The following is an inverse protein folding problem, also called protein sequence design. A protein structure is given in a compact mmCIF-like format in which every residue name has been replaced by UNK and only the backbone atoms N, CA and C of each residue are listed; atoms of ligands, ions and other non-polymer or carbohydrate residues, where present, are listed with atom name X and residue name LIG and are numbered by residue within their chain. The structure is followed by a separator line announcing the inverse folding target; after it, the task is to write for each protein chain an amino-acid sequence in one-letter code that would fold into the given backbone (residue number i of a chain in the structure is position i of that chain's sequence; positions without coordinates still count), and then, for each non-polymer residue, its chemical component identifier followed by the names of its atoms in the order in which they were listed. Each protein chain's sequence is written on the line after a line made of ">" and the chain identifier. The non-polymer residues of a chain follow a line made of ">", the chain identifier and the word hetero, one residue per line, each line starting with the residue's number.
data_IF_312186998506
#
_entry.id   IF_312186998506
#
_cell.length_a   1.000
_cell.length_b   1.000
_cell.length_c   1.000
_cell.angle_alpha   90.00
_cell.angle_beta   90.00
_cell.angle_gamma   90.00
#
_symmetry.space_group_name_H-M   'P 1'
#
loop_
_entity.id
_entity.type
_entity.pdbx_description
1 polymer ?
#
# COMPACT_ATOMS: atom_id res chain seq x y z
N UNK A 1 2.15 1.57 7.64
CA UNK A 1 2.98 2.25 6.40
C UNK A 1 3.92 1.54 6.00
N UNK A 2 4.09 1.72 4.85
CA UNK A 2 5.82 1.14 4.16
C UNK A 2 5.73 -0.32 4.04
N UNK A 3 6.80 -1.23 4.96
CA UNK A 3 7.00 -2.43 5.37
C UNK A 3 5.79 -2.98 6.15
N UNK A 4 5.16 -2.15 7.11
CA UNK A 4 3.94 -2.55 8.20
C UNK A 4 2.25 -2.76 7.15
N UNK A 5 2.52 -2.32 6.21
CA UNK A 5 1.58 -2.63 5.32
C UNK A 5 1.42 -4.29 4.28
N UNK A 6 2.26 -5.07 4.18
CA UNK A 6 2.06 -6.30 4.42
C UNK A 6 1.61 -7.39 5.13
N UNK A 7 1.55 -6.40 6.58
CA UNK A 7 1.36 -7.50 7.29
C UNK A 7 -0.13 -6.87 7.89
N UNK A 8 -0.52 -5.74 7.44
CA UNK A 8 -1.81 -4.82 7.64
C UNK A 8 -2.84 -5.69 6.93
N UNK A 9 -2.42 -5.73 5.26
CA UNK A 9 -2.93 -6.56 3.83
C UNK A 9 -3.30 -8.14 4.55
N UNK A 10 -2.56 -9.23 5.27
CA UNK A 10 -2.89 -10.02 5.72
C UNK A 10 -3.72 -10.10 6.72
N UNK A 11 -3.51 -9.09 7.61
CA UNK A 11 -4.84 -9.14 8.83
C UNK A 11 -5.81 -8.41 8.29
N UNK A 12 -6.21 -7.51 7.77
CA UNK A 12 -7.03 -7.52 7.02
C UNK A 12 -8.24 -8.62 6.37
N UNK A 13 -7.55 -9.52 5.83
CA UNK A 13 -8.09 -10.57 4.83
C UNK A 13 -8.99 -11.51 5.98
N UNK A 14 -8.27 -11.58 7.47
CA UNK A 14 -8.96 -12.68 8.51
C UNK A 14 -9.90 -11.74 9.28
N UNK A 15 -9.21 -10.16 9.47
CA UNK A 15 -10.24 -9.36 10.66
C UNK A 15 -11.42 -9.11 9.77
N UNK A 16 -11.44 -8.35 8.48
CA UNK A 16 -12.11 -7.70 7.82
C UNK A 16 -12.84 -6.55 8.35
N UNK A 17 -11.66 -5.81 8.45
CA UNK A 17 -11.89 -4.11 9.00
C UNK A 17 -13.23 -3.26 8.33
N UNK A 18 -13.38 -2.24 8.94
CA UNK A 18 -14.48 -1.49 7.58
C UNK A 18 -14.05 -0.83 6.94
N UNK A 19 -12.78 -0.28 7.32
CA UNK A 19 -11.70 -0.30 6.02
C UNK A 19 -9.95 0.23 6.56
N UNK A 20 -9.43 -0.58 5.54
CA UNK A 20 -7.85 -0.98 5.03
C UNK A 20 -7.78 0.48 4.39
N UNK A 21 -6.37 1.10 5.29
CA UNK A 21 -5.72 2.09 4.78
C UNK A 21 -4.51 1.80 4.61
N UNK A 22 -3.74 1.63 3.58
CA UNK A 22 -2.14 1.59 3.11
C UNK A 22 -1.48 2.99 2.70
N UNK A 23 -0.76 2.92 3.57
CA UNK A 23 0.36 4.38 3.00
C UNK A 23 1.49 4.06 2.59
N UNK A 24 2.43 4.34 1.40
CA UNK A 24 3.49 4.21 0.45
C UNK A 24 3.31 2.32 0.55
N UNK A 25 2.41 1.64 0.07
CA UNK A 25 2.62 0.12 0.13
C UNK A 25 3.49 -0.56 -0.89
N UNK A 26 3.86 -1.73 -0.34
CA UNK A 26 4.82 -2.59 -1.55
C UNK A 26 3.67 -3.55 -2.10
N UNK A 27 4.37 -3.64 -3.55
CA UNK A 27 3.48 -5.02 -3.93
C UNK A 27 4.04 -6.49 -3.62
N UNK A 28 5.63 -6.62 -3.09
CA UNK A 28 6.18 -7.15 -2.43
C UNK A 28 7.08 -7.15 -2.13
N UNK A 29 7.87 -7.73 -0.83
CA UNK A 29 8.94 -7.53 -0.52
C UNK A 29 10.09 -7.88 -1.17
N UNK A 30 9.72 -9.25 -2.13
CA UNK A 30 10.73 -9.85 -3.04
C UNK A 30 11.02 -8.33 -4.16
N UNK A 31 9.82 -8.15 -4.42
CA UNK A 31 9.98 -7.03 -5.37
C UNK A 31 11.20 -5.75 -4.93
N UNK A 32 10.82 -5.29 -4.16
CA UNK A 32 11.31 -3.97 -3.24
C UNK A 32 13.21 -4.14 -3.08
N UNK A 33 13.19 -5.36 -2.84
CA UNK A 33 14.60 -5.96 -2.67
C UNK A 33 15.09 -6.27 -3.93
N UNK A 34 14.78 -6.60 -5.22
CA UNK A 34 15.14 -6.57 -6.20
C UNK A 34 15.87 -5.47 -6.70
N UNK A 35 14.40 -4.61 -6.52
CA UNK A 35 14.88 -3.32 -6.93
C UNK A 35 16.10 -2.48 -6.37
N UNK A 36 16.24 -2.69 -5.47
CA UNK A 36 17.26 -1.44 -4.32
C UNK A 36 18.69 -2.63 -4.45
N UNK A 37 18.12 -4.04 -4.88
CA UNK A 37 19.63 -4.79 -4.48
C UNK A 37 19.16 -6.34 -5.26
N UNK A 38 19.44 -6.03 -6.88
CA UNK A 38 18.89 -6.86 -7.87
C UNK A 38 19.81 -8.11 -7.80
N UNK A 39 20.89 -8.28 -7.00
CA UNK A 39 21.59 -9.68 -7.01
C UNK A 39 21.21 -10.31 -5.78
N UNK A 40 20.77 -9.96 -4.70
CA UNK A 40 20.04 -10.32 -3.99
C UNK A 40 18.82 -11.55 -4.27
N UNK A 41 19.23 -13.30 -3.72
CA UNK A 41 18.94 -14.09 -4.01
C UNK A 41 17.21 -14.25 -3.41
N UNK A 42 16.13 -14.43 -4.14
CA UNK A 42 14.78 -14.44 -3.45
C UNK A 42 14.88 -15.71 -2.46
N UNK A 43 15.02 -16.10 -2.61
CA UNK A 43 15.75 -17.48 -1.27
C UNK A 43 16.38 -17.19 -0.23
N UNK A 44 16.83 -16.07 0.11
CA UNK A 44 17.23 -15.35 0.93
C UNK A 44 16.04 -14.18 1.87
N UNK A 45 14.77 -14.30 1.15
CA UNK A 45 13.93 -13.55 1.64
C UNK A 45 12.64 -14.50 2.29
N UNK A 46 13.34 -15.06 3.70
CA UNK A 46 12.53 -15.79 4.50
C UNK A 46 10.62 -15.16 4.63
N UNK A 47 10.28 -13.85 4.91
CA UNK A 47 9.25 -13.75 4.73
C UNK A 47 8.91 -12.61 3.59
N UNK A 48 8.76 -13.11 2.22
CA UNK A 48 8.57 -11.97 1.24
C UNK A 48 7.26 -10.89 1.10
N UNK A 49 6.54 -11.25 2.11
CA UNK A 49 4.96 -10.18 2.46
C UNK A 49 4.23 -9.89 0.99
N UNK A 50 4.14 -11.05 0.34
CA UNK A 50 3.23 -10.70 -1.33
C UNK A 50 1.90 -10.23 -1.00
N UNK A 51 2.03 -8.38 -0.73
CA UNK A 51 0.82 -8.02 -0.85
C UNK A 51 -0.17 -8.04 -2.02
N UNK A 52 0.46 -8.42 -3.14
CA UNK A 52 -0.11 -8.36 -4.60
C UNK A 52 -1.30 -9.77 -4.43
N UNK A 53 -0.71 -10.78 -3.98
CA UNK A 53 -1.23 -11.99 -3.96
C UNK A 53 -2.50 -12.26 -2.82
N UNK A 54 -2.73 -11.47 -1.84
CA UNK A 54 -3.11 -10.81 -0.71
C UNK A 54 -4.35 -10.18 -0.34
N UNK A 55 -4.08 -9.17 -1.45
CA UNK A 55 -5.04 -8.44 -1.47
C UNK A 55 -6.54 -8.58 -2.47
N UNK A 56 -6.54 -9.32 -3.32
CA UNK A 56 -7.31 -9.96 -3.80
C UNK A 56 -8.65 -10.88 -2.72
N UNK A 57 -7.96 -11.56 -1.51
CA UNK A 57 -8.79 -12.14 -0.70
C UNK A 57 -9.31 -10.85 0.67
N UNK A 58 -9.13 -9.76 0.55
CA UNK A 58 -9.28 -8.70 1.33
C UNK A 58 -10.73 -8.19 0.68
N UNK A 59 -11.87 -8.41 1.48
CA UNK A 59 -13.26 -8.29 0.90
C UNK A 59 -13.46 -6.28 1.73
N UNK A 60 -13.05 -5.97 2.81
CA UNK A 60 -12.97 -4.98 3.23
C UNK A 60 -12.78 -3.43 1.77
N UNK A 61 -12.95 -2.48 2.17
CA UNK A 61 -12.90 -1.48 1.42
C UNK A 61 -11.29 -1.09 1.46
N UNK A 62 -10.45 -0.61 0.63
CA UNK A 62 -8.73 -0.25 0.64
C UNK A 62 -8.79 1.25 -0.19
N UNK A 63 -8.38 1.66 0.71
CA UNK A 63 -8.11 3.14 0.38
C UNK A 63 -6.20 2.88 0.55
N UNK A 64 -5.36 3.44 -0.66
CA UNK A 64 -4.23 3.66 -0.95
C UNK A 64 -4.13 4.97 -1.38
N UNK A 65 -2.61 5.46 0.29
CA UNK A 65 -2.10 6.93 -0.42
C UNK A 65 -0.67 6.45 -0.60
N UNK A 66 0.07 7.03 -1.81
CA UNK A 66 1.54 6.72 -2.15
C UNK A 66 1.80 8.43 -3.16
N UNK A 67 2.60 8.72 -2.58
CA UNK A 67 3.58 9.61 -3.40
C UNK A 67 4.19 8.97 -4.64
N UNK A 68 4.04 10.24 -5.77
CA UNK A 68 4.54 9.58 -6.94
C UNK A 68 5.98 10.13 -6.91
N UNK A 69 6.56 11.14 -6.43
CA UNK A 69 8.00 11.35 -5.94
C UNK A 69 8.56 10.60 -4.95
N UNK A 70 8.15 8.74 -4.81
CA UNK A 70 8.71 8.18 -3.55
C UNK A 70 9.65 7.56 -4.71
N UNK A 71 10.89 7.25 -4.38
CA UNK A 71 12.06 6.49 -4.63
C UNK A 71 12.25 5.49 -4.26
N UNK A 72 11.62 4.94 -3.19
CA UNK A 72 11.99 4.25 -2.02
C UNK A 72 10.96 2.39 -2.61
N UNK A 73 9.74 3.26 -2.60
CA UNK A 73 8.63 2.50 -3.19
C UNK A 73 8.08 3.38 -4.31
N UNK A 74 8.64 2.98 -5.45
CA UNK A 74 7.78 3.48 -6.58
C UNK A 74 5.94 3.26 -6.52
N UNK A 75 5.31 4.33 -6.80
CA UNK A 75 4.07 4.25 -7.29
C UNK A 75 3.28 2.82 -7.70
N UNK A 76 4.23 2.88 -8.76
CA UNK A 76 3.75 1.38 -9.39
C UNK A 76 3.47 0.17 -8.72
N UNK A 77 3.82 0.22 -7.59
CA UNK A 77 3.91 -0.76 -6.73
C UNK A 77 2.25 -0.25 -6.36
N UNK A 78 1.67 0.57 -5.70
CA UNK A 78 0.56 0.79 -5.74
C UNK A 78 -0.08 0.03 -6.83
N UNK A 79 -0.36 1.18 -7.88
CA UNK A 79 -0.48 0.40 -9.26
C UNK A 79 -1.28 -1.04 -9.06
N UNK A 80 0.19 -2.04 -8.89
CA UNK A 80 -0.21 -3.17 -9.27
C UNK A 80 -0.78 -3.68 -8.19
N UNK A 81 -1.41 -3.18 -6.81
CA UNK A 81 -2.05 -3.22 -5.71
C UNK A 81 -3.12 -2.88 -6.13
N UNK A 82 -3.83 -1.98 -6.60
CA UNK A 82 -4.95 -1.44 -7.45
C UNK A 82 -5.51 -2.49 -8.76
N UNK A 83 -4.59 -3.24 -9.51
CA UNK A 83 -5.32 -4.02 -10.32
C UNK A 83 -4.85 -5.47 -9.67
N UNK A 84 -4.60 -5.96 -8.68
CA UNK A 84 -4.47 -7.31 -8.00
C UNK A 84 -5.72 -7.31 -7.14
N UNK A 85 -6.43 -6.34 -6.49
CA UNK A 85 -7.78 -6.11 -5.40
C UNK A 85 -8.69 -6.12 -7.15
N UNK A 86 -8.54 -6.63 -8.31
CA UNK A 86 -9.58 -6.52 -9.14
C UNK A 86 -9.93 -5.09 -9.67
N UNK A 87 -9.44 -3.81 -9.08
CA UNK A 87 -9.60 -2.70 -9.91
C UNK A 87 -10.54 -2.28 -8.23
N UNK A 88 -10.76 -2.75 -7.35
CA UNK A 88 -11.86 -2.61 -6.30
C UNK A 88 -11.07 -1.16 -5.14
N UNK A 89 -9.90 -1.51 -4.67
CA UNK A 89 -8.75 -0.40 -4.04
C UNK A 89 -8.91 0.64 -4.63
N UNK A 90 -8.86 1.61 -3.88
CA UNK A 90 -8.81 3.18 -4.22
C UNK A 90 -7.58 3.83 -3.79
N UNK A 91 -6.89 4.59 -5.21
CA UNK A 91 -5.60 5.30 -5.39
C UNK A 91 -5.90 6.56 -5.47
N UNK A 92 -5.00 7.09 -4.21
CA UNK A 92 -4.72 8.66 -4.66
C UNK A 92 -3.29 9.03 -4.58
N UNK A 93 -2.73 9.04 -5.89
CA UNK A 93 -1.12 9.41 -6.05
C UNK A 93 -1.21 10.82 -5.59
N UNK A 94 0.04 11.14 -4.51
CA UNK A 94 -0.18 12.34 -3.98
C UNK A 94 0.99 13.29 -4.81
N UNK A 95 1.05 14.04 -5.92
CA UNK A 95 2.36 14.88 -6.72
C UNK A 95 2.95 15.62 -5.62
N UNK A 96 4.56 15.18 -5.85
CA UNK A 96 5.34 15.62 -4.94
C UNK A 96 5.91 15.22 -3.76
N UNK A 97 4.83 14.49 -3.54
CA UNK A 97 5.28 13.66 -2.31
C UNK A 97 6.34 12.47 -2.38
N UNK A 98 7.37 12.29 -1.38
CA UNK A 98 7.93 11.37 -1.52
C UNK A 98 7.54 9.94 -0.36
N UNK A 99 8.72 9.45 0.15
CA UNK A 99 8.51 8.17 0.66
C UNK A 99 8.05 8.73 2.64
N UNK A 100 8.68 9.64 2.66
CA UNK A 100 8.93 10.19 4.83
C UNK A 100 7.95 11.60 4.20
N UNK A 101 7.28 12.16 3.77
CA UNK A 101 6.93 13.28 3.75
C UNK A 101 5.50 13.43 3.26
N UNK A 102 4.79 12.21 2.42
CA UNK A 102 3.25 12.38 2.03
C UNK A 102 2.48 12.67 3.05
N UNK A 103 2.71 12.57 4.40
CA UNK A 103 1.81 13.26 5.71
C UNK A 103 1.59 14.30 5.70
N UNK A 104 2.63 15.56 5.08
CA UNK A 104 2.66 16.71 5.37
C UNK A 104 1.71 17.15 4.26
N UNK A 105 1.88 16.90 3.24
CA UNK A 105 0.62 16.97 1.85
C UNK A 105 -0.84 17.09 2.27
N UNK A 106 -1.86 18.25 1.91
CA UNK A 106 -3.07 18.25 1.92
C UNK A 106 -4.24 17.55 1.92
N UNK A 107 -4.15 17.04 0.14
CA UNK A 107 -4.30 15.76 -0.49
C UNK A 107 -4.65 14.96 0.86
N UNK A 108 -3.26 13.98 1.15
CA UNK A 108 -3.34 12.97 2.29
C UNK A 108 -4.12 13.45 3.32
N UNK A 109 -3.93 14.68 3.87
CA UNK A 109 -5.05 14.52 4.99
C UNK A 109 -6.00 14.70 4.88
N UNK A 110 -6.85 15.29 4.24
CA UNK A 110 -8.17 15.49 3.54
C UNK A 110 -8.66 14.12 3.12
N UNK A 111 -8.06 13.48 2.18
CA UNK A 111 -8.75 12.44 1.95
C UNK A 111 -8.72 11.32 3.01
N UNK A 112 -7.98 11.24 3.75
CA UNK A 112 -8.15 10.55 4.83
C UNK A 112 -9.01 11.00 6.14
N UNK A 113 -9.44 11.94 6.14
CA UNK A 113 -9.79 12.73 7.34
C UNK A 113 -11.59 12.55 6.54
N UNK A 114 -11.88 12.77 5.18
CA UNK A 114 -13.03 12.28 4.47
C UNK A 114 -13.49 11.01 4.33
N UNK A 115 -12.64 9.92 4.19
CA UNK A 115 -12.77 8.80 4.52
C UNK A 115 -13.09 8.14 6.13
N UNK A 116 -12.28 8.57 6.78
CA UNK A 116 -12.63 8.54 8.20
C UNK A 116 -14.04 8.88 8.97
N UNK A 117 -14.22 10.35 8.52
CA UNK A 117 -15.54 10.72 8.68
C UNK A 117 -16.50 9.88 8.24
N UNK A 118 -16.32 9.50 6.86
CA UNK A 118 -17.67 8.42 6.16
C UNK A 118 -18.07 7.30 7.46
N UNK A 119 -17.06 6.77 7.82
CA UNK A 119 -16.83 5.60 8.99
C UNK A 119 -17.94 5.77 9.92
N UNK A 120 -17.76 7.50 10.59
CA UNK A 120 -18.39 7.33 11.88
C UNK A 120 -19.93 7.65 11.48
N UNK A 121 -20.54 8.09 10.23
CA UNK A 121 -21.65 8.48 9.97
C UNK A 121 -22.14 6.70 10.19
#
# INVERSE_FOLDING_TARGET
>A
RSLGTGLATRLARDVKPDLLVLVSPYASLLRVAREHYPLVPGALLKYPLESDRLIGAVTSPVLILHGRSDTLIPVDHAEALVTASGGRAELLAVDGAGHDDIQNFAAYRDALAHRLTGLAR
#
